data_IF_424678664645
#
_entry.id   IF_424678664645
#
_cell.length_a   1.000
_cell.length_b   1.000
_cell.length_c   1.000
_cell.angle_alpha   90.00
_cell.angle_beta   90.00
_cell.angle_gamma   90.00
#
_symmetry.space_group_name_H-M   'P 1'
#
loop_
_entity.id
_entity.type
_entity.pdbx_description
1 polymer ?
#
# COMPACT_ATOMS: atom_id res chain seq x y z
N UNK A 1 -46.50 18.87 5.33
CA UNK A 1 -45.31 18.07 5.37
C UNK A 1 -44.07 18.97 4.93
N UNK A 2 -43.11 18.92 5.92
CA UNK A 2 -41.80 19.70 5.37
C UNK A 2 -41.15 19.15 4.40
N UNK A 3 -40.94 20.01 3.50
CA UNK A 3 -40.24 19.53 1.89
C UNK A 3 -39.23 18.49 2.56
N UNK A 4 -39.54 17.34 2.27
CA UNK A 4 -37.82 16.66 2.68
C UNK A 4 -36.59 16.53 1.27
N UNK A 5 -36.36 17.61 1.66
CA UNK A 5 -34.29 17.59 0.84
C UNK A 5 -34.35 16.56 -0.18
N UNK A 6 -34.76 16.54 -1.46
CA UNK A 6 -33.91 15.67 -1.89
C UNK A 6 -32.63 15.25 -1.26
N UNK A 7 -31.79 14.13 -2.01
CA UNK A 7 -30.49 13.56 -1.92
C UNK A 7 -29.67 14.74 -2.72
N UNK A 8 -29.66 15.20 -3.60
CA UNK A 8 -29.02 16.57 -4.38
C UNK A 8 -28.79 17.56 -3.22
N UNK A 9 -29.75 18.19 -3.05
CA UNK A 9 -29.81 18.80 -1.77
C UNK A 9 -28.99 18.95 -0.18
N UNK A 10 -28.77 17.52 0.00
CA UNK A 10 -28.36 16.84 1.16
C UNK A 10 -26.77 16.64 0.83
N UNK A 11 -26.56 16.37 -0.63
CA UNK A 11 -24.90 15.83 -0.83
C UNK A 11 -24.58 17.70 -0.88
N UNK A 12 -24.84 18.58 -1.48
CA UNK A 12 -24.83 19.86 -1.02
C UNK A 12 -24.47 20.76 -0.21
N UNK A 13 -25.20 20.55 1.02
CA UNK A 13 -25.25 20.69 2.23
C UNK A 13 -24.22 20.19 3.05
N UNK A 14 -24.00 18.27 2.63
CA UNK A 14 -22.40 17.74 3.33
C UNK A 14 -21.25 18.27 2.60
N UNK A 15 -21.30 18.56 1.19
CA UNK A 15 -20.51 18.86 0.48
C UNK A 15 -19.48 20.29 0.92
N UNK A 16 -20.75 21.69 1.48
CA UNK A 16 -20.69 23.12 2.16
C UNK A 16 -19.55 22.49 3.45
N UNK A 17 -20.14 21.50 3.92
CA UNK A 17 -19.79 21.24 5.79
C UNK A 17 -18.65 20.97 5.49
N UNK A 18 -18.07 19.56 4.92
CA UNK A 18 -17.03 19.07 4.59
C UNK A 18 -15.71 20.22 4.43
N UNK A 19 -16.16 20.73 3.16
CA UNK A 19 -14.96 22.09 2.74
C UNK A 19 -14.80 23.29 3.74
N UNK A 20 -15.89 23.68 4.94
CA UNK A 20 -15.19 24.02 5.75
C UNK A 20 -14.27 23.57 7.08
N UNK A 21 -15.03 21.91 6.68
CA UNK A 21 -13.86 21.72 7.91
C UNK A 21 -12.22 21.07 6.76
N UNK A 22 -11.92 21.64 5.73
CA UNK A 22 -10.71 21.42 4.53
C UNK A 22 -10.51 20.04 4.31
N UNK A 23 -11.78 19.69 4.14
CA UNK A 23 -12.08 18.10 3.91
C UNK A 23 -12.51 18.19 2.36
N UNK A 24 -12.33 17.12 1.78
CA UNK A 24 -12.36 16.75 0.21
C UNK A 24 -14.10 16.89 0.34
N UNK A 25 -14.47 17.56 -0.55
CA UNK A 25 -15.94 17.45 -0.82
C UNK A 25 -16.64 16.33 -1.42
N UNK A 26 -15.49 15.35 -2.04
CA UNK A 26 -15.56 14.31 -2.79
C UNK A 26 -15.96 13.25 -1.48
N UNK A 27 -16.04 13.40 -0.56
CA UNK A 27 -15.87 12.34 0.40
C UNK A 27 -17.52 12.09 0.72
N UNK A 28 -18.27 13.51 0.81
CA UNK A 28 -19.76 13.38 0.89
C UNK A 28 -20.50 12.21 -0.55
N UNK A 29 -19.89 11.98 -1.24
CA UNK A 29 -20.57 11.23 -2.45
C UNK A 29 -20.13 10.00 -1.86
N UNK A 30 -18.32 9.51 -1.36
CA UNK A 30 -18.34 8.40 -0.84
C UNK A 30 -19.37 7.76 -0.14
N UNK A 31 -19.34 8.56 1.26
CA UNK A 31 -20.43 8.16 2.14
C UNK A 31 -21.56 7.94 1.68
N UNK A 32 -22.15 8.80 1.19
CA UNK A 32 -23.81 8.80 0.22
C UNK A 32 -23.95 6.96 -0.29
N UNK A 33 -22.93 7.26 -0.93
CA UNK A 33 -22.60 5.93 -2.40
C UNK A 33 -22.56 4.60 -0.93
N UNK A 34 -22.04 4.68 0.03
CA UNK A 34 -21.69 3.43 1.12
C UNK A 34 -23.23 3.31 1.41
N UNK A 35 -23.91 4.34 1.90
CA UNK A 35 -24.81 4.05 2.85
C UNK A 35 -26.13 3.51 1.68
N UNK A 36 -26.07 4.03 0.74
CA UNK A 36 -27.03 3.42 -0.34
C UNK A 36 -26.49 2.57 -1.28
N UNK A 37 -25.15 1.73 -0.27
CA UNK A 37 -25.08 0.43 -0.84
C UNK A 37 -24.56 0.74 -2.80
N UNK A 38 -24.39 1.61 -3.15
CA UNK A 38 -24.10 1.82 -4.68
C UNK A 38 -22.55 2.37 -5.25
N UNK A 39 -22.51 2.59 -6.40
CA UNK A 39 -21.04 2.74 -7.10
C UNK A 39 -21.06 4.35 -7.15
N UNK A 40 -20.18 5.10 -6.82
CA UNK A 40 -20.30 6.59 -6.51
C UNK A 40 -20.62 7.61 -7.89
N UNK A 41 -20.26 6.60 -9.34
CA UNK A 41 -20.63 7.07 -10.54
C UNK A 41 -22.35 7.09 -10.55
N UNK A 42 -23.11 6.21 -9.88
CA UNK A 42 -24.23 5.85 -9.94
C UNK A 42 -25.18 6.59 -9.78
N UNK A 43 -24.98 7.88 -8.33
CA UNK A 43 -25.20 9.11 -7.58
C UNK A 43 -25.65 10.01 -8.66
N UNK A 44 -25.08 10.11 -10.10
CA UNK A 44 -25.10 10.76 -10.76
C UNK A 44 -25.55 10.36 -12.23
N UNK A 45 -25.97 9.11 -12.04
CA UNK A 45 -27.07 8.53 -13.42
C UNK A 45 -28.10 8.57 -12.89
N UNK A 46 -28.14 7.50 -11.29
CA UNK A 46 -29.91 7.60 -11.16
C UNK A 46 -30.33 8.60 -10.02
N UNK A 47 -31.42 8.79 -9.93
CA UNK A 47 -32.28 9.18 -8.68
C UNK A 47 -31.86 8.08 -7.87
N UNK A 48 -31.62 9.29 -6.30
CA UNK A 48 -31.74 8.07 -4.83
C UNK A 48 -32.65 9.20 -3.95
N UNK A 49 -32.78 8.50 -3.29
CA UNK A 49 -33.17 9.10 -1.47
C UNK A 49 -33.54 7.84 -0.65
N UNK A 50 -32.65 8.79 0.24
CA UNK A 50 -32.24 8.27 1.47
C UNK A 50 -33.67 7.75 2.20
N UNK A 51 -34.12 6.63 3.04
CA UNK A 51 -34.67 6.41 3.96
C UNK A 51 -34.50 7.02 5.32
N UNK A 52 -35.18 6.89 6.28
CA UNK A 52 -34.95 7.84 7.38
C UNK A 52 -33.57 7.43 8.13
N UNK A 53 -33.78 6.06 8.09
CA UNK A 53 -32.48 5.09 8.66
C UNK A 53 -30.88 5.22 7.91
N UNK A 54 -31.11 5.65 6.81
CA UNK A 54 -30.01 5.97 5.97
C UNK A 54 -29.25 7.55 5.90
N UNK A 55 -30.74 8.29 5.96
CA UNK A 55 -30.57 9.48 6.11
C UNK A 55 -29.89 9.57 7.82
N UNK A 56 -30.12 8.87 8.76
CA UNK A 56 -29.64 9.40 9.74
C UNK A 56 -28.30 8.70 9.87
N UNK A 57 -27.73 7.92 9.36
CA UNK A 57 -26.58 6.98 8.80
C UNK A 57 -25.60 7.81 8.33
N UNK A 58 -26.06 8.41 7.24
CA UNK A 58 -25.35 9.75 6.54
C UNK A 58 -24.80 10.59 7.38
N UNK A 59 -25.61 11.23 7.59
CA UNK A 59 -25.60 12.50 8.97
C UNK A 59 -24.64 12.24 9.92
N UNK A 60 -24.48 10.94 10.36
CA UNK A 60 -23.47 10.60 11.52
C UNK A 60 -22.18 10.65 11.11
N UNK A 61 -22.34 9.77 9.64
CA UNK A 61 -20.61 9.59 8.56
C UNK A 61 -20.46 11.03 8.27
N UNK A 62 -20.48 11.72 7.83
CA UNK A 62 -20.41 13.33 7.63
C UNK A 62 -19.80 14.20 8.97
N UNK A 63 -20.28 13.83 9.92
CA UNK A 63 -19.72 14.05 11.41
C UNK A 63 -18.50 13.52 12.22
N UNK A 64 -18.52 12.00 11.90
CA UNK A 64 -17.50 11.62 12.17
C UNK A 64 -16.55 11.97 10.88
N UNK A 65 -16.72 11.78 9.73
CA UNK A 65 -15.68 12.26 8.54
C UNK A 65 -15.45 14.05 9.19
N UNK A 66 -16.13 14.96 9.54
CA UNK A 66 -15.57 16.49 10.20
C UNK A 66 -14.69 16.26 11.37
N UNK A 67 -14.61 14.83 12.00
CA UNK A 67 -13.74 14.93 13.34
C UNK A 67 -12.57 14.63 12.88
N UNK A 68 -12.33 14.22 11.31
CA UNK A 68 -10.96 13.61 10.86
C UNK A 68 -10.62 12.66 10.99
N UNK A 69 -11.58 11.58 11.29
CA UNK A 69 -11.76 9.70 10.78
C UNK A 69 -11.59 9.85 9.04
N UNK A 70 -10.35 8.93 8.86
CA UNK A 70 -10.67 9.14 7.47
C UNK A 70 -11.48 8.19 6.71
N UNK A 71 -12.09 9.06 5.31
CA UNK A 71 -13.26 7.82 4.70
C UNK A 71 -13.50 6.76 4.16
N UNK A 72 -12.12 6.33 3.87
CA UNK A 72 -11.80 4.50 3.60
C UNK A 72 -12.02 3.85 5.40
N UNK A 73 -11.76 4.73 6.44
CA UNK A 73 -11.96 3.90 7.68
C UNK A 73 -13.55 4.08 7.95
N UNK A 74 -14.41 4.66 7.40
CA UNK A 74 -15.75 5.20 7.80
C UNK A 74 -16.52 4.45 6.76
N UNK A 75 -15.83 3.64 5.62
CA UNK A 75 -16.71 3.00 4.86
C UNK A 75 -15.86 1.73 4.80
N UNK A 76 -14.88 1.13 5.86
CA UNK A 76 -14.63 0.44 5.28
C UNK A 76 -13.22 -0.26 4.33
N UNK A 77 -13.24 0.11 3.74
CA UNK A 77 -12.68 -0.43 1.95
C UNK A 77 -11.92 1.26 1.49
N UNK A 78 -10.51 0.76 1.24
CA UNK A 78 -10.16 1.56 0.53
C UNK A 78 -9.69 0.77 -1.07
N UNK A 79 -9.59 1.20 -2.08
CA UNK A 79 -9.25 1.38 -3.60
C UNK A 79 -7.23 1.34 -3.95
N UNK A 80 -7.34 -0.20 -4.33
CA UNK A 80 -6.15 -0.38 -4.76
C UNK A 80 -5.63 -0.89 -5.73
N UNK A 81 -5.11 -0.29 -6.95
CA UNK A 81 -5.25 -0.85 -8.51
C UNK A 81 -6.59 -1.33 -9.21
N UNK A 82 -6.58 -2.56 -9.30
CA UNK A 82 -7.76 -3.50 -9.52
C UNK A 82 -8.26 -4.11 -8.50
N UNK A 83 -8.42 -3.62 -7.20
CA UNK A 83 -8.85 -4.45 -5.93
C UNK A 83 -9.22 -3.34 -5.23
N UNK A 84 -10.65 -3.86 -4.23
CA UNK A 84 -10.96 -2.78 -3.19
C UNK A 84 -10.20 -3.92 -1.89
N UNK A 85 -9.54 -3.39 -1.08
CA UNK A 85 -9.07 -3.85 0.43
C UNK A 85 -10.35 -3.47 1.43
N UNK A 86 -10.34 -4.46 2.33
CA UNK A 86 -10.74 -3.95 3.84
C UNK A 86 -10.16 -3.36 4.51
N UNK A 87 -10.04 -2.48 5.52
CA UNK A 87 -9.40 -1.23 6.16
C UNK A 87 -10.10 -0.91 7.51
N UNK A 88 -8.94 -0.36 8.23
CA UNK A 88 -9.80 -0.09 9.75
C UNK A 88 -8.74 0.44 10.36
N UNK A 89 -9.02 0.94 11.64
CA UNK A 89 -7.72 1.15 12.52
C UNK A 89 -6.89 0.06 12.77
N UNK A 90 -5.92 0.64 13.29
CA UNK A 90 -4.49 -0.41 12.84
C UNK A 90 -3.44 -0.46 11.66
N UNK A 91 -4.34 -0.20 10.92
CA UNK A 91 -3.30 -0.33 9.53
C UNK A 91 -3.47 0.82 8.39
N UNK A 92 -2.53 0.96 7.74
CA UNK A 92 -1.78 1.72 6.36
C UNK A 92 -2.90 2.17 5.89
N UNK A 93 -3.63 2.93 5.18
CA UNK A 93 -4.66 3.22 3.90
C UNK A 93 -3.52 3.01 2.84
N UNK A 94 -3.83 1.87 2.28
CA UNK A 94 -3.22 1.69 0.81
C UNK A 94 -3.32 2.92 0.11
N UNK A 95 -1.62 3.48 -0.39
CA UNK A 95 -1.52 4.71 -1.31
C UNK A 95 -1.52 4.51 -2.59
N UNK A 96 -2.18 5.38 -3.61
CA UNK A 96 -2.27 5.60 -5.02
C UNK A 96 -0.44 5.61 -5.32
N UNK A 97 0.31 6.21 -4.91
CA UNK A 97 1.75 5.98 -5.25
C UNK A 97 2.56 4.29 -5.14
N UNK A 98 2.06 3.92 -4.27
CA UNK A 98 2.48 2.27 -3.89
C UNK A 98 2.05 1.68 -5.00
N UNK A 99 1.03 1.84 -5.71
CA UNK A 99 0.62 0.73 -7.23
C UNK A 99 1.84 1.04 -8.06
N UNK A 100 2.44 1.92 -8.11
CA UNK A 100 3.67 2.03 -9.29
C UNK A 100 4.71 0.34 -8.81
N UNK A 101 5.24 0.10 -7.26
CA UNK A 101 5.82 -0.96 -7.16
C UNK A 101 5.25 -2.08 -7.53
N UNK A 102 3.72 -2.61 -7.57
CA UNK A 102 3.41 -3.72 -8.31
C UNK A 102 3.87 -3.76 -9.94
N UNK A 103 3.64 -2.42 -10.76
CA UNK A 103 4.17 -3.15 -12.13
C UNK A 103 5.42 -3.13 -11.92
N UNK A 104 6.52 -2.40 -11.60
CA UNK A 104 7.58 -2.81 -10.88
C UNK A 104 7.84 -4.21 -10.80
N UNK A 105 7.30 -4.87 -9.62
CA UNK A 105 7.49 -5.87 -9.41
C UNK A 105 6.74 -7.05 -10.45
N UNK A 106 5.41 -7.00 -11.27
CA UNK A 106 5.34 -7.74 -12.52
C UNK A 106 6.23 -7.92 -13.89
N UNK A 107 6.86 -6.43 -14.23
CA UNK A 107 7.88 -6.25 -14.99
C UNK A 107 8.94 -7.30 -15.14
N UNK A 108 9.33 -7.12 -13.59
CA UNK A 108 10.42 -8.29 -13.02
C UNK A 108 10.29 -9.66 -12.96
N UNK A 109 8.60 -9.72 -13.11
CA UNK A 109 8.69 -11.42 -12.49
C UNK A 109 8.11 -11.54 -14.30
N UNK A 110 7.55 -11.18 -15.05
CA UNK A 110 8.07 -11.70 -16.40
C UNK A 110 9.39 -11.48 -17.10
N UNK A 111 10.30 -10.85 -16.97
CA UNK A 111 11.57 -10.61 -17.29
C UNK A 111 11.94 -12.42 -16.39
N UNK A 112 12.01 -12.54 -15.56
CA UNK A 112 12.49 -14.04 -14.62
C UNK A 112 12.18 -14.66 -15.39
N UNK A 113 10.73 -14.87 -15.74
CA UNK A 113 10.17 -16.37 -16.80
C UNK A 113 10.64 -16.28 -17.89
N UNK A 114 10.63 -14.97 -18.53
CA UNK A 114 10.99 -15.04 -19.44
C UNK A 114 12.78 -15.13 -20.37
N UNK A 115 12.91 -15.21 -18.93
CA UNK A 115 14.77 -15.63 -19.98
C UNK A 115 15.19 -17.11 -19.58
N UNK A 116 16.00 -17.14 -20.30
CA UNK A 116 16.61 -18.78 -20.94
C UNK A 116 16.54 -19.73 -19.95
N UNK A 117 16.84 -19.37 -18.68
CA UNK A 117 17.28 -20.36 -17.60
C UNK A 117 15.63 -20.36 -16.95
N UNK A 118 14.85 -19.86 -17.10
CA UNK A 118 13.90 -20.32 -16.16
C UNK A 118 13.47 -21.82 -16.61
N UNK A 119 12.91 -22.50 -15.58
CA UNK A 119 12.30 -23.88 -15.92
C UNK A 119 10.93 -24.25 -15.59
N UNK A 120 9.85 -24.94 -16.66
CA UNK A 120 9.06 -25.32 -16.75
C UNK A 120 8.55 -25.69 -15.23
N UNK A 121 7.84 -25.23 -14.31
CA UNK A 121 7.54 -26.08 -13.20
C UNK A 121 7.53 -24.83 -11.90
N UNK A 122 9.04 -24.17 -12.58
CA UNK A 122 9.41 -23.20 -11.29
C UNK A 122 8.63 -21.79 -10.79
N UNK A 123 8.65 -21.32 -9.33
CA UNK A 123 7.88 -20.33 -9.47
C UNK A 123 8.98 -18.85 -9.21
N UNK A 124 8.32 -18.12 -9.29
CA UNK A 124 8.79 -16.69 -8.85
C UNK A 124 8.89 -16.46 -7.46
N UNK A 125 9.89 -16.61 -6.55
CA UNK A 125 9.49 -16.12 -4.95
C UNK A 125 9.56 -14.52 -4.79
N UNK A 126 8.37 -13.85 -4.27
CA UNK A 126 8.24 -12.63 -4.15
C UNK A 126 7.96 -12.56 -2.44
N UNK A 127 8.66 -11.62 -1.90
CA UNK A 127 8.71 -11.25 -0.69
C UNK A 127 7.46 -9.64 0.00
N UNK A 128 6.97 -9.73 0.09
CA UNK A 128 6.30 -8.48 1.03
C UNK A 128 6.69 -7.92 1.89
N UNK A 129 7.88 -7.11 2.31
CA UNK A 129 8.33 -6.95 3.71
C UNK A 129 6.97 -5.60 4.36
N UNK A 130 6.46 -5.92 5.67
CA UNK A 130 5.74 -4.57 6.08
C UNK A 130 4.68 -4.58 5.68
N UNK A 131 3.58 -5.64 4.84
CA UNK A 131 2.64 -6.20 4.37
C UNK A 131 1.46 -5.22 4.48
N UNK A 132 1.19 -4.38 5.86
CA UNK A 132 0.43 -3.87 6.16
C UNK A 132 -0.97 -4.49 5.67
N UNK A 133 -2.19 -3.88 5.23
CA UNK A 133 -3.58 -4.84 4.51
C UNK A 133 -2.79 -5.70 3.39
N UNK A 134 -2.10 -5.68 3.06
CA UNK A 134 -1.47 -6.71 2.58
C UNK A 134 -1.54 -6.04 0.59
N UNK A 135 -2.05 -4.95 0.30
CA UNK A 135 -2.01 -4.26 -0.59
C UNK A 135 -1.18 -4.92 -2.00
N UNK A 136 0.13 -4.44 -1.88
CA UNK A 136 1.14 -5.19 -2.48
C UNK A 136 1.17 -6.51 -2.59
N UNK A 137 0.91 -7.49 -1.80
CA UNK A 137 1.18 -8.89 -1.70
C UNK A 137 0.29 -9.62 -2.31
N UNK A 138 -1.21 -9.12 -2.00
CA UNK A 138 -2.49 -9.63 -3.28
C UNK A 138 -2.71 -9.14 -4.25
N UNK A 139 -2.30 -7.84 -4.85
CA UNK A 139 -2.07 -7.39 -6.08
C UNK A 139 -1.49 -7.60 -6.74
N UNK A 140 -0.01 -8.37 -6.58
CA UNK A 140 0.90 -9.11 -6.96
C UNK A 140 0.41 -10.55 -7.19
N UNK A 141 -0.34 -11.61 -6.42
CA UNK A 141 -0.74 -12.69 -6.95
C UNK A 141 -1.81 -13.06 -7.56
N UNK A 142 -3.36 -11.88 -6.92
CA UNK A 142 -4.13 -11.62 -7.86
C UNK A 142 -3.60 -11.70 -9.48
N UNK A 143 -2.65 -10.10 -9.58
CA UNK A 143 -2.26 -10.06 -11.51
C UNK A 143 -1.24 -10.85 -11.95
N UNK A 144 -0.44 -11.53 -11.19
CA UNK A 144 0.26 -12.80 -11.49
C UNK A 144 -0.60 -14.20 -12.18
N UNK A 145 -1.59 -14.14 -11.59
CA UNK A 145 -2.77 -15.20 -11.32
C UNK A 145 -3.22 -14.66 -13.00
N UNK A 146 -3.97 -13.92 -13.67
CA UNK A 146 -4.54 -13.22 -14.18
C UNK A 146 -3.74 -13.20 -15.19
N UNK A 147 -2.39 -12.74 -15.39
CA UNK A 147 -1.23 -13.10 -16.22
C UNK A 147 -0.74 -14.25 -16.48
N UNK A 148 -1.04 -15.22 -15.93
CA UNK A 148 -0.43 -16.69 -15.89
C UNK A 148 0.66 -16.94 -15.78
N UNK A 149 1.35 -16.23 -14.71
CA UNK A 149 2.67 -15.46 -14.27
C UNK A 149 3.16 -16.91 -13.18
N UNK A 150 3.70 -17.76 -12.84
CA UNK A 150 3.89 -19.03 -11.73
C UNK A 150 4.66 -18.08 -10.53
N UNK A 151 4.01 -17.71 -9.63
CA UNK A 151 4.62 -17.09 -8.28
C UNK A 151 4.51 -17.49 -7.02
N UNK A 152 5.17 -17.83 -6.17
CA UNK A 152 5.28 -17.82 -4.50
C UNK A 152 5.31 -16.15 -3.82
N UNK A 153 3.84 -15.86 -3.08
CA UNK A 153 4.19 -14.77 -2.66
C UNK A 153 4.13 -14.84 -0.79
N UNK A 154 4.80 -13.93 -0.28
CA UNK A 154 4.88 -13.70 0.94
C UNK A 154 4.85 -13.02 1.82
N UNK A 155 4.08 -12.56 2.48
CA UNK A 155 3.76 -11.43 3.42
C UNK A 155 4.28 -11.48 4.69
N UNK A 156 5.18 -10.30 5.14
CA UNK A 156 6.06 -10.62 6.61
C UNK A 156 5.13 -9.60 6.76
N UNK A 157 4.75 -9.72 7.84
CA UNK A 157 4.33 -8.30 9.01
C UNK A 157 3.91 -8.99 10.53
N UNK A 158 4.51 -7.28 10.97
CA UNK A 158 4.77 -7.88 13.10
C UNK A 158 3.63 -7.22 13.69
N UNK A 159 2.81 -6.35 13.37
CA UNK A 159 1.44 -5.78 13.98
C UNK A 159 0.22 -6.85 13.51
N UNK A 160 -0.05 -7.08 14.99
CA UNK A 160 -1.45 -8.21 14.96
C UNK A 160 -2.85 -7.57 14.32
N UNK A 161 -2.50 -5.64 14.49
CA UNK A 161 -4.08 -5.28 13.60
C UNK A 161 -4.57 -5.04 12.23
N UNK A 162 -2.73 -5.06 12.30
CA UNK A 162 -2.24 -5.18 10.13
C UNK A 162 -2.37 -6.74 10.02
N UNK A 163 -1.55 -7.25 10.39
CA UNK A 163 -2.42 -9.17 10.18
C UNK A 163 -3.68 -9.68 10.26
N UNK A 164 -4.61 -8.95 11.01
CA UNK A 164 -6.28 -9.00 10.58
C UNK A 164 -6.58 -8.54 9.67
N UNK A 165 -6.13 -7.29 9.33
CA UNK A 165 -6.39 -7.04 7.79
C UNK A 165 -5.77 -7.76 6.62
N UNK A 166 -4.73 -7.99 6.72
CA UNK A 166 -3.85 -8.87 5.81
C UNK A 166 -4.68 -10.16 5.66
N UNK A 167 -5.04 -10.93 6.71
CA UNK A 167 -5.44 -12.32 6.59
C UNK A 167 -7.05 -12.38 5.71
N UNK A 168 -7.63 -11.36 6.26
CA UNK A 168 -9.24 -10.90 5.17
C UNK A 168 -9.02 -10.49 4.08
N UNK A 169 -8.00 -9.40 3.51
CA UNK A 169 -7.68 -9.34 2.27
C UNK A 169 -7.67 -10.66 1.66
N UNK A 170 -6.35 -11.08 2.30
CA UNK A 170 -6.31 -12.60 1.13
C UNK A 170 -7.45 -13.39 0.78
N UNK A 171 -8.15 -13.82 1.95
CA UNK A 171 -9.40 -14.39 2.11
C UNK A 171 -10.70 -13.60 1.23
N UNK A 172 -11.02 -12.31 1.04
CA UNK A 172 -11.83 -11.61 0.18
C UNK A 172 -11.91 -11.53 -1.42
N UNK A 173 -10.10 -11.91 -1.52
CA UNK A 173 -9.70 -12.28 -3.33
C UNK A 173 -9.09 -13.64 -3.26
N UNK A 174 -9.48 -14.58 -2.79
CA UNK A 174 -9.15 -15.62 -3.36
C UNK A 174 -7.67 -16.12 -3.64
N UNK A 175 -6.88 -15.35 -2.95
CA UNK A 175 -5.21 -15.68 -3.43
C UNK A 175 -4.27 -16.81 -2.60
N UNK A 176 -2.74 -17.11 -3.27
CA UNK A 176 -2.10 -17.79 -2.37
C UNK A 176 -1.24 -16.80 -1.84
N UNK A 177 -1.22 -16.19 -0.57
CA UNK A 177 -0.18 -15.37 -0.20
C UNK A 177 0.24 -15.75 0.99
N UNK A 178 1.37 -16.58 1.52
CA UNK A 178 1.60 -17.18 2.94
C UNK A 178 1.98 -15.87 3.75
N UNK A 179 1.55 -16.12 4.57
CA UNK A 179 1.35 -14.76 5.88
C UNK A 179 2.61 -15.22 6.61
N UNK A 180 3.79 -14.47 7.35
CA UNK A 180 4.70 -15.24 7.79
C UNK A 180 4.85 -13.67 8.94
N UNK A 181 3.92 -13.64 10.44
CA UNK A 181 4.33 -12.94 11.44
C UNK A 181 5.36 -13.01 12.20
N UNK A 182 6.29 -12.01 11.82
CA UNK A 182 7.86 -11.75 12.52
C UNK A 182 7.98 -9.59 11.99
N UNK A 183 8.96 -9.99 13.02
CA UNK A 183 10.11 -8.66 12.59
C UNK A 183 10.48 -8.50 11.53
N UNK A 184 10.60 -7.57 10.50
CA UNK A 184 11.28 -7.81 9.10
C UNK A 184 12.77 -8.07 9.80
N UNK A 185 13.41 -7.43 10.84
CA UNK A 185 14.69 -7.89 10.98
C UNK A 185 14.83 -9.66 11.06
N UNK A 186 14.15 -10.37 11.20
CA UNK A 186 14.47 -12.01 11.42
C UNK A 186 13.52 -12.59 11.02
N UNK A 187 12.48 -11.82 10.14
CA UNK A 187 12.07 -12.70 9.17
C UNK A 187 12.80 -13.77 8.25
N UNK A 188 11.99 -14.90 7.30
CA UNK A 188 12.74 -15.39 6.53
C UNK A 188 13.57 -15.77 6.66
N UNK A 189 14.87 -16.23 8.25
CA UNK A 189 16.26 -16.22 8.01
C UNK A 189 16.29 -18.00 7.23
N UNK A 190 17.32 -17.42 6.57
CA UNK A 190 17.94 -18.84 5.59
C UNK A 190 16.93 -19.23 4.38
N UNK A 191 16.16 -18.40 4.21
CA UNK A 191 15.46 -18.38 2.62
C UNK A 191 15.83 -17.44 2.00
N UNK A 192 15.40 -17.27 0.51
CA UNK A 192 16.30 -16.91 -0.27
C UNK A 192 15.14 -16.74 -1.31
N UNK A 193 14.81 -15.38 -2.38
CA UNK A 193 13.67 -14.97 -2.45
C UNK A 193 14.46 -14.20 -4.17
N UNK A 194 13.32 -14.12 -5.25
CA UNK A 194 13.86 -13.78 -6.28
C UNK A 194 13.94 -12.13 -6.44
N UNK A 195 12.64 -11.40 -5.85
CA UNK A 195 12.02 -10.38 -5.20
C UNK A 195 11.83 -10.07 -4.02
N UNK A 196 12.29 -8.83 -3.49
CA UNK A 196 11.57 -8.26 -2.47
C UNK A 196 10.73 -6.81 -2.71
N UNK A 197 9.69 -7.05 -2.46
CA UNK A 197 8.91 -5.30 -2.59
C UNK A 197 8.68 -4.75 -1.43
N UNK A 198 8.93 -3.39 -1.10
CA UNK A 198 8.42 -3.11 0.36
C UNK A 198 8.08 -1.30 0.50
N UNK A 199 6.70 -1.32 1.51
CA UNK A 199 6.93 0.42 1.55
C UNK A 199 7.20 0.26 2.66
N UNK A 200 8.33 0.63 3.36
CA UNK A 200 8.40 0.72 4.90
C UNK A 200 8.08 1.66 5.26
N UNK A 201 7.81 1.93 6.69
CA UNK A 201 7.80 3.31 7.19
C UNK A 201 8.95 4.51 7.49
N UNK A 202 8.76 5.35 6.49
CA UNK A 202 9.99 6.20 6.01
C UNK A 202 9.87 7.70 6.54
N UNK A 203 8.60 8.12 7.00
CA UNK A 203 8.46 9.53 7.45
C UNK A 203 9.25 10.04 8.71
N UNK A 204 9.87 11.04 8.50
CA UNK A 204 11.12 11.28 9.49
C UNK A 204 10.75 11.85 10.85
N UNK A 205 10.58 11.78 12.56
CA UNK A 205 9.77 11.99 13.24
C UNK A 205 9.65 13.57 13.35
N UNK A 206 8.65 14.35 13.86
CA UNK A 206 8.00 14.79 14.11
C UNK A 206 8.04 16.09 12.59
N UNK A 207 7.20 15.43 12.10
CA UNK A 207 6.80 15.94 10.60
C UNK A 207 5.82 16.23 10.77
N UNK A 208 4.98 17.09 9.79
CA UNK A 208 4.13 17.38 9.50
C UNK A 208 3.21 16.65 8.80
N UNK A 209 2.39 16.19 8.74
CA UNK A 209 1.20 15.21 8.51
C UNK A 209 -0.03 15.67 8.75
N UNK A 210 -1.10 15.39 7.75
CA UNK A 210 -2.58 15.78 7.97
C UNK A 210 -2.95 15.16 9.08
N UNK A 211 -3.82 15.94 9.34
CA UNK A 211 -4.52 15.67 10.93
C UNK A 211 -5.16 14.41 11.18
N UNK A 212 -5.92 13.96 10.04
CA UNK A 212 -6.02 12.70 10.01
C UNK A 212 -5.58 11.34 9.69
N UNK A 213 -4.28 11.34 9.72
CA UNK A 213 -3.44 10.67 9.29
C UNK A 213 -2.54 10.31 10.63
N UNK A 214 -2.35 11.46 11.06
CA UNK A 214 -1.26 11.82 12.58
C UNK A 214 -2.33 10.96 13.70
N UNK A 215 -3.91 11.43 13.60
CA UNK A 215 -4.90 10.99 14.57
C UNK A 215 -5.00 9.53 14.70
N UNK A 216 -4.93 9.24 13.35
CA UNK A 216 -6.46 7.63 12.90
C UNK A 216 -5.08 6.30 12.27
N UNK A 217 -3.91 7.13 11.99
CA UNK A 217 -3.08 5.84 11.15
C UNK A 217 -2.61 5.54 11.99
N UNK A 218 -1.73 4.01 12.11
CA UNK A 218 -0.53 3.58 13.16
C UNK A 218 0.56 3.82 13.00
N UNK A 219 1.06 4.86 14.01
CA UNK A 219 2.49 5.72 14.07
C UNK A 219 3.85 4.49 13.37
N UNK A 220 3.43 3.16 13.63
CA UNK A 220 4.62 2.09 13.50
C UNK A 220 4.94 1.81 11.62
N UNK A 221 3.68 2.45 11.46
CA UNK A 221 3.56 2.42 9.41
C UNK A 221 4.08 4.01 8.79
N UNK A 222 3.67 4.81 9.90
CA UNK A 222 4.47 6.13 9.28
C UNK A 222 5.82 6.57 9.36
N UNK A 223 6.39 6.39 10.76
CA UNK A 223 7.66 6.96 10.96
C UNK A 223 8.74 6.05 10.69
N UNK A 224 9.56 6.62 10.04
CA UNK A 224 10.67 5.59 10.08
C UNK A 224 11.95 6.42 10.77
N UNK A 225 11.81 6.85 12.15
CA UNK A 225 13.19 7.30 13.05
C UNK A 225 13.22 8.31 12.68
N UNK A 226 14.32 9.19 13.32
CA UNK A 226 14.63 10.95 13.36
C UNK A 226 14.39 11.29 12.11
N UNK A 227 15.56 11.20 11.04
CA UNK A 227 15.38 11.38 9.61
C UNK A 227 14.92 10.32 8.78
N UNK A 228 13.87 9.49 9.53
CA UNK A 228 13.26 9.02 8.70
C UNK A 228 13.60 7.68 7.47
N UNK A 229 15.18 7.21 8.02
CA UNK A 229 16.03 6.03 7.36
C UNK A 229 16.35 5.57 8.22
N UNK A 230 16.00 5.19 9.67
CA UNK A 230 16.59 4.28 10.67
C UNK A 230 15.78 3.06 10.18
N UNK A 231 14.08 3.38 9.98
CA UNK A 231 13.29 2.15 9.40
C UNK A 231 13.73 1.32 8.41
N UNK A 232 13.48 2.28 7.15
CA UNK A 232 13.90 1.69 5.76
C UNK A 232 15.66 1.18 5.58
N UNK A 233 16.56 1.42 6.42
CA UNK A 233 17.49 0.82 6.43
C UNK A 233 17.78 -0.80 7.02
N UNK A 234 17.11 -0.98 7.92
CA UNK A 234 16.29 -2.42 8.64
C UNK A 234 15.72 -3.03 7.56
N UNK A 235 15.14 -2.51 6.67
CA UNK A 235 14.06 -3.01 5.46
C UNK A 235 14.97 -3.66 4.35
N UNK A 236 16.38 -2.62 4.12
CA UNK A 236 17.46 -2.86 2.86
C UNK A 236 18.22 -4.11 3.48
N UNK A 237 18.95 -4.02 4.92
CA UNK A 237 19.24 -4.87 5.52
C UNK A 237 18.76 -6.30 5.53
N UNK A 238 17.53 -7.01 5.37
CA UNK A 238 16.48 -8.00 5.55
C UNK A 238 16.39 -8.30 4.12
N UNK A 239 16.33 -7.44 3.30
CA UNK A 239 15.95 -7.75 1.59
C UNK A 239 17.38 -8.39 1.64
N UNK A 240 18.93 -7.49 1.60
CA UNK A 240 19.83 -7.85 1.27
C UNK A 240 19.69 -9.36 1.78
N UNK A 241 19.44 -9.53 3.12
CA UNK A 241 19.64 -11.05 3.46
C UNK A 241 19.23 -12.35 3.06
N UNK A 242 18.13 -11.86 2.55
CA UNK A 242 16.90 -12.95 1.86
C UNK A 242 16.64 -12.85 0.03
N UNK A 243 17.48 -12.15 -0.12
CA UNK A 243 17.51 -11.70 -1.97
C UNK A 243 19.00 -12.67 -2.49
N UNK A 244 18.63 -13.62 -3.27
CA UNK A 244 19.44 -14.29 -4.09
C UNK A 244 20.54 -13.42 -4.81
N UNK A 245 21.77 -13.92 -5.14
CA UNK A 245 22.18 -13.09 -5.97
C UNK A 245 21.69 -12.56 -7.44
N UNK A 246 21.84 -11.68 -7.80
CA UNK A 246 20.44 -10.81 -8.77
C UNK A 246 19.39 -10.58 -8.79
N UNK A 247 19.17 -10.82 -7.64
CA UNK A 247 17.86 -10.89 -7.19
C UNK A 247 17.00 -9.14 -6.75
N UNK A 248 15.91 -9.17 -7.23
CA UNK A 248 15.64 -7.82 -7.52
C UNK A 248 14.77 -7.23 -6.12
N UNK A 249 15.22 -5.68 -5.76
CA UNK A 249 14.81 -4.87 -4.83
C UNK A 249 13.18 -3.52 -5.25
N UNK A 250 12.52 -3.63 -5.16
CA UNK A 250 11.20 -2.37 -5.31
C UNK A 250 11.68 -2.02 -3.96
N UNK A 251 11.80 -0.89 -3.55
CA UNK A 251 11.36 0.15 -2.41
C UNK A 251 11.31 1.48 -2.54
N UNK A 252 10.06 1.63 -2.13
CA UNK A 252 9.02 3.14 -1.87
C UNK A 252 10.26 4.12 -0.41
N UNK A 253 9.76 5.04 -0.74
CA UNK A 253 11.06 5.87 -0.12
C UNK A 253 10.40 7.56 0.04
N UNK A 254 10.49 8.86 0.51
CA UNK A 254 10.16 9.84 0.90
C UNK A 254 11.28 10.64 0.21
N UNK A 255 10.71 11.35 -0.66
CA UNK A 255 11.62 12.62 -2.01
C UNK A 255 12.93 13.13 -1.33
N UNK A 256 12.79 13.32 0.05
CA UNK A 256 14.27 13.35 0.63
C UNK A 256 15.27 12.20 0.79
N UNK A 257 15.14 11.12 0.49
CA UNK A 257 15.83 10.40 1.15
C UNK A 257 16.78 9.60 0.00
N UNK A 258 16.54 9.60 -1.00
CA UNK A 258 17.27 9.19 -2.73
C UNK A 258 18.73 8.90 -2.18
N UNK A 259 19.46 10.10 -2.27
CA UNK A 259 20.74 10.14 -1.97
C UNK A 259 21.61 9.16 -0.99
N UNK A 260 20.51 9.02 0.64
CA UNK A 260 20.94 8.37 0.94
C UNK A 260 20.45 6.82 1.46
N UNK A 261 19.71 6.56 0.55
CA UNK A 261 18.98 5.04 0.19
C UNK A 261 20.05 4.38 -0.64
N UNK A 262 20.50 5.46 -1.84
CA UNK A 262 21.04 5.35 -2.76
C UNK A 262 22.94 4.59 -2.05
N UNK A 263 23.48 5.94 -1.16
CA UNK A 263 24.60 5.23 -0.51
C UNK A 263 24.56 3.73 0.13
N UNK A 264 23.33 3.82 0.96
CA UNK A 264 23.28 2.32 1.68
C UNK A 264 23.38 1.43 0.80
N UNK A 265 22.26 1.43 -0.08
CA UNK A 265 22.50 0.51 -1.32
C UNK A 265 23.81 -0.04 -2.11
N UNK A 266 24.37 0.89 -2.17
CA UNK A 266 25.96 0.77 -3.01
C UNK A 266 26.55 0.01 -2.58
N UNK A 267 26.84 -0.19 -1.42
CA UNK A 267 27.95 -1.59 -1.23
C UNK A 267 27.35 -3.09 -1.84
N UNK A 268 25.78 -3.31 -1.69
CA UNK A 268 25.50 -4.89 -1.67
C UNK A 268 24.87 -4.52 -3.12
N UNK A 269 24.24 -3.65 -3.71
CA UNK A 269 23.62 -3.66 -4.91
C UNK A 269 24.26 -2.44 -6.19
N UNK A 270 23.60 -3.09 -6.90
CA UNK A 270 24.07 -2.64 -8.71
C UNK A 270 22.87 -2.47 -9.16
N UNK A 271 22.69 -1.27 -10.64
CA UNK A 271 21.70 -1.15 -11.15
C UNK A 271 20.43 -0.43 -10.67
N UNK A 272 20.98 0.48 -9.76
CA UNK A 272 20.46 1.26 -8.74
C UNK A 272 19.30 2.21 -9.39
N UNK A 273 18.10 2.28 -9.57
CA UNK A 273 17.40 3.15 -10.42
C UNK A 273 16.59 3.73 -9.65
N UNK A 274 15.99 5.25 -9.79
CA UNK A 274 15.47 5.88 -9.44
C UNK A 274 13.83 6.08 -10.00
N UNK A 275 13.23 6.21 -9.54
CA UNK A 275 11.40 6.76 -10.06
C UNK A 275 10.67 8.22 -9.22
N UNK A 276 9.86 8.17 -10.27
CA UNK A 276 8.75 9.05 -9.63
C UNK A 276 7.39 8.61 -9.58
N UNK A 277 6.42 9.24 -8.40
CA UNK A 277 5.00 9.38 -8.52
C UNK A 277 4.90 9.79 -9.79
N UNK A 278 2.93 10.22 -9.59
CA UNK A 278 2.63 10.90 -11.11
C UNK A 278 2.70 12.24 -10.94
N UNK A 279 3.06 12.69 -9.69
CA UNK A 279 3.27 13.85 -8.69
C UNK A 279 4.61 14.55 -9.36
N UNK A 280 5.70 13.75 -10.05
CA UNK A 280 7.11 14.05 -10.91
C UNK A 280 7.81 14.05 -9.56
N UNK A 281 7.80 13.61 -7.85
CA UNK A 281 8.39 13.60 -7.04
C UNK A 281 9.22 12.13 -7.15
N UNK A 282 10.64 12.08 -6.31
CA UNK A 282 11.07 10.99 -6.06
C UNK A 282 9.86 10.33 -4.83
N UNK A 283 9.64 8.76 -5.42
CA UNK A 283 9.25 7.80 -4.72
C UNK A 283 9.71 6.54 -4.23
N UNK A 284 9.90 5.83 -5.40
CA UNK A 284 10.51 4.74 -5.35
C UNK A 284 11.66 4.27 -6.17
N UNK A 285 12.48 2.63 -5.28
CA UNK A 285 13.67 2.74 -6.46
C UNK A 285 13.57 1.36 -6.96
N UNK A 286 14.57 0.78 -7.74
CA UNK A 286 14.72 -0.39 -7.80
C UNK A 286 16.80 -0.78 -7.71
N UNK A 287 16.77 -1.94 -7.11
CA UNK A 287 18.33 -2.34 -7.04
C UNK A 287 18.40 -3.59 -7.30
N UNK A 288 19.72 -4.26 -7.90
CA UNK A 288 19.78 -5.54 -7.82
C UNK A 288 21.13 -5.56 -6.77
N UNK A 289 20.70 -7.17 -5.99
CA UNK A 289 21.63 -7.54 -5.31
C UNK A 289 22.76 -7.76 -5.62
N UNK A 290 23.64 -7.75 -5.58
CA UNK A 290 25.29 -8.14 -5.94
C UNK A 290 25.48 -9.60 -5.65
N UNK A 291 26.21 -10.29 -5.88
CA UNK A 291 27.03 -11.50 -6.01
C UNK A 291 27.48 -11.64 -4.47
N UNK A 292 27.55 -12.97 -3.59
CA UNK A 292 28.28 -12.87 -2.44
C UNK A 292 29.88 -13.24 -2.85
N UNK A 293 30.29 -13.43 -3.99
CA UNK A 293 32.05 -13.04 -4.80
C UNK A 293 32.32 -11.28 -4.82
N UNK A 294 32.53 -10.98 -3.47
CA UNK A 294 32.23 -9.85 -3.47
C UNK A 294 34.19 -9.42 -4.49
N UNK A 295 34.28 -9.64 -5.57
CA UNK A 295 35.41 -9.21 -6.34
C UNK A 295 35.35 -8.17 -6.64
N UNK A 296 35.55 -7.06 -6.05
CA UNK A 296 35.05 -5.44 -6.01
C UNK A 296 36.77 -5.60 -7.42
N UNK A 297 35.83 -5.70 -8.84
CA UNK A 297 36.51 -5.32 -9.66
C UNK A 297 36.20 -3.60 -9.60
N UNK A 298 37.61 -3.17 -9.16
CA UNK A 298 37.72 -1.83 -9.80
C UNK A 298 38.33 -1.64 -10.54
N UNK A 299 37.39 -1.21 -11.84
CA UNK A 299 38.32 0.00 -13.14
C UNK A 299 37.49 1.31 -13.26
#
# INVERSE_FOLDING_TARGET
MPNQLGLKDKLRAARYELAEAAIPEVDAELLAAFVLGVGRMELHAKEFNFSPEQEAEFINLISERKSGIPVQYLTGEAHFRYLTFDVGPGVLIPRPETELLVDAALVEIERIQSSATWRTGSRTSVVDLGAGSGAIAVSIADEARKRNLAVQVVAVESQGEALTWLERNIAKHDVDVRVVKSDVATALDGIKCDLVVTNPPYVPDGSTLPREVLSHEPATALFGGIAGIEIPSQFIESATRILKPGGFLVLEHHESQLETLAALLAPDYFEIAHFKDLADRPRWLTARRSGSDGIRERR
#
